data_IF_078300480750
#
_entry.id   IF_078300480750
#
_cell.length_a   1.000
_cell.length_b   1.000
_cell.length_c   1.000
_cell.angle_alpha   90.00
_cell.angle_beta   90.00
_cell.angle_gamma   90.00
#
_symmetry.space_group_name_H-M   'P 1'
#
loop_
_entity.id
_entity.type
_entity.pdbx_description
1 polymer ?
#
# COMPACT_ATOMS: atom_id res chain seq x y z
N UNK A 1 54.37 18.45 13.51
CA UNK A 1 53.00 18.99 12.94
C UNK A 1 52.29 18.20 11.85
N UNK A 2 53.12 17.54 10.53
CA UNK A 2 52.60 17.86 9.37
C UNK A 2 51.42 16.00 9.75
N UNK A 3 52.38 14.94 10.67
CA UNK A 3 51.93 13.75 10.55
C UNK A 3 50.77 13.47 11.02
N UNK A 4 50.17 14.64 11.69
CA UNK A 4 49.22 14.57 13.23
C UNK A 4 48.06 15.27 11.47
N UNK A 5 48.52 16.07 10.93
CA UNK A 5 47.25 16.35 9.54
C UNK A 5 46.86 14.93 9.01
N UNK A 6 48.12 14.29 8.80
CA UNK A 6 48.01 13.48 7.49
C UNK A 6 46.94 12.51 8.30
N UNK A 7 47.25 12.03 9.78
CA UNK A 7 46.75 11.22 10.37
C UNK A 7 44.96 11.43 10.16
N UNK A 8 45.09 13.03 11.23
CA UNK A 8 43.37 13.52 10.73
C UNK A 8 42.47 13.03 9.21
N UNK A 9 43.22 13.19 8.34
CA UNK A 9 42.94 13.47 7.12
C UNK A 9 42.41 11.79 6.69
N UNK A 10 43.42 11.04 6.75
CA UNK A 10 43.06 9.97 6.89
C UNK A 10 42.17 9.51 7.38
N UNK A 11 41.91 9.43 8.77
CA UNK A 11 41.12 9.36 9.74
C UNK A 11 39.53 9.79 9.18
N UNK A 12 39.59 10.92 8.26
CA UNK A 12 38.32 11.59 7.70
C UNK A 12 38.24 11.07 6.69
N UNK A 13 38.96 10.23 5.98
CA UNK A 13 39.03 9.72 4.24
C UNK A 13 37.99 7.94 5.22
N UNK A 14 38.54 7.46 6.01
CA UNK A 14 37.74 6.23 6.52
C UNK A 14 36.59 6.46 7.08
N UNK A 15 36.31 7.76 7.31
CA UNK A 15 34.89 8.30 7.79
C UNK A 15 34.01 8.64 6.34
N UNK A 16 34.45 8.99 5.74
CA UNK A 16 34.02 9.25 4.20
C UNK A 16 34.28 7.54 2.96
N UNK A 17 34.06 6.61 4.23
CA UNK A 17 33.43 5.32 3.76
C UNK A 17 32.01 6.19 3.25
N UNK A 18 31.96 6.93 2.20
CA UNK A 18 30.56 6.61 0.97
C UNK A 18 30.70 4.91 0.69
N UNK A 19 29.67 4.74 1.45
CA UNK A 19 28.69 3.53 0.99
C UNK A 19 28.21 4.47 -0.48
N UNK A 20 28.82 3.76 -1.51
CA UNK A 20 28.27 4.39 -3.02
C UNK A 20 26.48 3.95 -1.98
N UNK A 21 25.79 4.75 -2.08
CA UNK A 21 24.33 4.96 -1.89
C UNK A 21 23.93 4.15 -3.31
N UNK A 22 23.25 3.12 -2.73
CA UNK A 22 23.34 1.70 -4.05
C UNK A 22 23.01 2.32 -5.46
N UNK A 23 23.96 2.40 -6.30
CA UNK A 23 23.37 2.38 -7.58
C UNK A 23 22.68 1.07 -7.24
N UNK A 24 21.77 1.46 -7.08
CA UNK A 24 21.03 -0.50 -7.78
C UNK A 24 20.60 -0.31 -9.17
N UNK A 25 21.08 -1.12 -9.66
CA UNK A 25 21.27 -1.61 -10.76
C UNK A 25 20.21 -1.75 -11.21
N UNK A 26 19.35 -0.68 -11.44
CA UNK A 26 17.41 -1.11 -11.95
C UNK A 26 17.46 -1.85 -12.90
N UNK A 27 17.07 -3.45 -12.78
CA UNK A 27 16.91 -4.48 -13.37
C UNK A 27 15.70 -3.76 -14.25
N UNK A 28 15.57 -3.23 -15.09
CA UNK A 28 14.57 -3.31 -15.79
C UNK A 28 13.80 -4.20 -16.16
N UNK A 29 14.16 -5.67 -16.49
CA UNK A 29 13.20 -6.57 -17.04
C UNK A 29 12.35 -6.79 -15.16
N UNK A 30 13.23 -6.96 -14.00
CA UNK A 30 12.76 -7.48 -12.81
C UNK A 30 11.68 -5.61 -12.24
N UNK A 31 11.76 -4.56 -12.98
CA UNK A 31 10.59 -3.75 -13.07
C UNK A 31 9.60 -4.14 -13.61
N UNK A 32 9.64 -4.39 -15.30
CA UNK A 32 8.71 -4.60 -15.92
C UNK A 32 7.89 -6.03 -15.59
N UNK A 33 8.31 -7.09 -14.71
CA UNK A 33 7.44 -7.80 -13.72
C UNK A 33 6.96 -7.57 -12.63
N UNK A 34 7.20 -6.30 -11.82
CA UNK A 34 6.35 -5.98 -10.94
C UNK A 34 5.78 -4.96 -11.25
N UNK A 35 5.61 -4.39 -12.26
CA UNK A 35 4.31 -3.64 -13.02
C UNK A 35 3.66 -4.25 -13.24
N UNK A 36 3.76 -5.39 -14.30
CA UNK A 36 2.94 -6.09 -14.76
C UNK A 36 1.58 -6.74 -13.35
N UNK A 37 2.45 -7.58 -12.56
CA UNK A 37 1.86 -7.72 -11.49
C UNK A 37 1.30 -6.67 -10.29
N UNK A 38 1.42 -5.29 -10.82
CA UNK A 38 0.72 -4.60 -9.94
C UNK A 38 -0.42 -4.04 -10.70
N UNK A 39 -0.55 -4.40 -12.21
CA UNK A 39 -1.48 -4.47 -13.23
C UNK A 39 -2.46 -4.98 -12.93
N UNK A 40 -2.19 -6.73 -13.01
CA UNK A 40 -3.19 -7.74 -12.83
C UNK A 40 -3.93 -7.42 -11.61
N UNK A 41 -2.83 -7.12 -10.32
CA UNK A 41 -3.50 -7.25 -9.01
C UNK A 41 -4.73 -5.64 -8.98
N UNK A 42 -4.20 -4.98 -9.76
CA UNK A 42 -5.46 -3.54 -9.98
C UNK A 42 -6.57 -4.50 -10.94
N UNK A 43 -6.15 -4.95 -11.90
CA UNK A 43 -7.46 -5.75 -12.62
C UNK A 43 -8.49 -6.33 -11.66
N UNK A 44 -7.94 -7.47 -11.06
CA UNK A 44 -8.31 -8.21 -10.58
C UNK A 44 -9.01 -7.48 -9.23
N UNK A 45 -8.55 -6.17 -8.49
CA UNK A 45 -9.36 -5.65 -7.45
C UNK A 45 -10.63 -4.54 -7.88
N UNK A 46 -10.26 -4.41 -9.40
CA UNK A 46 -11.62 -3.44 -9.73
C UNK A 46 -12.59 -4.64 -10.35
N UNK A 47 -12.55 -5.47 -10.81
CA UNK A 47 -13.45 -6.39 -10.94
C UNK A 47 -14.39 -6.98 -9.91
N UNK A 48 -13.58 -6.89 -8.84
CA UNK A 48 -14.43 -7.74 -7.36
C UNK A 48 -14.58 -6.45 -6.61
N UNK A 49 -14.11 -5.27 -6.62
CA UNK A 49 -14.71 -4.01 -5.60
C UNK A 49 -15.94 -3.42 -5.48
N UNK A 50 -16.40 -3.88 -6.39
CA UNK A 50 -17.86 -3.01 -6.37
C UNK A 50 -19.41 -4.15 -6.21
N UNK A 51 -19.01 -5.61 -6.77
CA UNK A 51 -20.10 -6.33 -5.98
C UNK A 51 -19.54 -6.59 -4.47
N UNK A 52 -18.17 -6.67 -4.23
CA UNK A 52 -17.72 -6.96 -2.96
C UNK A 52 -18.55 -5.70 -1.95
N UNK A 53 -18.88 -4.49 -2.18
CA UNK A 53 -19.09 -3.11 -1.52
C UNK A 53 -20.27 -3.28 -1.42
N UNK A 54 -21.23 -3.62 -2.65
CA UNK A 54 -22.74 -3.96 -2.74
C UNK A 54 -22.54 -5.08 -1.11
N UNK A 55 -22.40 -6.18 -1.64
CA UNK A 55 -22.92 -7.36 -0.10
C UNK A 55 -22.16 -6.97 0.93
N UNK A 56 -20.82 -6.05 1.11
CA UNK A 56 -20.45 -5.35 2.78
C UNK A 56 -21.91 -4.49 3.15
N UNK A 57 -22.08 -3.50 2.12
CA UNK A 57 -23.31 -2.76 2.78
C UNK A 57 -24.49 -3.41 3.06
N UNK A 58 -25.07 -4.47 2.27
CA UNK A 58 -26.02 -5.02 2.31
C UNK A 58 -26.34 -5.85 3.77
N UNK A 59 -25.35 -6.65 3.45
CA UNK A 59 -24.61 -7.53 4.94
C UNK A 59 -25.33 -6.25 6.42
N UNK A 60 -24.41 -5.51 6.17
CA UNK A 60 -24.12 -4.26 7.35
C UNK A 60 -25.82 -3.69 7.46
N UNK A 61 -26.47 -3.96 6.49
CA UNK A 61 -27.80 -3.09 6.17
C UNK A 61 -27.60 -1.82 6.17
N UNK A 62 -26.67 -1.02 5.53
CA UNK A 62 -26.50 0.47 5.70
C UNK A 62 -26.79 0.86 4.45
N UNK A 63 -27.50 1.50 4.00
CA UNK A 63 -28.10 2.14 2.91
C UNK A 63 -27.79 4.22 2.94
N UNK A 64 -26.96 4.87 2.24
CA UNK A 64 -26.35 6.20 2.73
C UNK A 64 -27.81 6.94 2.38
N UNK A 65 -28.19 7.65 2.96
CA UNK A 65 -29.14 8.87 2.77
C UNK A 65 -28.83 10.45 1.59
N UNK A 66 -27.73 10.16 1.74
CA UNK A 66 -27.04 11.34 0.83
C UNK A 66 -26.50 11.24 -0.51
N UNK A 67 -27.12 11.85 -1.52
CA UNK A 67 -26.23 11.45 -3.21
C UNK A 67 -25.30 11.61 -3.15
N UNK A 68 -25.33 10.35 -4.08
CA UNK A 68 -23.67 10.22 -4.30
C UNK A 68 -22.94 10.96 -5.33
N UNK A 69 -24.01 11.69 -6.13
CA UNK A 69 -23.70 12.45 -7.18
C UNK A 69 -23.04 13.51 -6.45
N UNK A 70 -22.58 13.81 -6.02
CA UNK A 70 -21.47 15.02 -4.95
C UNK A 70 -21.55 14.82 -3.54
N UNK A 71 -20.43 14.08 -3.33
CA UNK A 71 -20.25 14.10 -1.95
C UNK A 71 -18.86 14.67 -1.27
N UNK A 72 -18.63 15.43 -0.51
CA UNK A 72 -17.80 16.49 -0.12
C UNK A 72 -16.99 15.86 0.72
N UNK A 73 -15.63 16.05 1.27
CA UNK A 73 -14.70 15.25 1.77
C UNK A 73 -15.61 14.63 3.01
N UNK A 74 -15.79 16.14 3.68
CA UNK A 74 -16.78 15.97 5.26
C UNK A 74 -18.00 14.85 5.44
N UNK A 75 -18.84 14.65 4.16
CA UNK A 75 -19.60 14.04 3.90
C UNK A 75 -19.35 12.64 3.81
N UNK A 76 -18.15 12.23 2.87
CA UNK A 76 -17.88 11.00 3.10
C UNK A 76 -17.76 10.55 4.06
N UNK A 77 -16.91 11.58 5.41
CA UNK A 77 -16.31 11.03 6.94
C UNK A 77 -17.33 10.92 7.23
N UNK A 78 -18.84 11.24 7.48
CA UNK A 78 -19.72 11.12 8.03
C UNK A 78 -20.20 9.68 7.33
N UNK A 79 -20.24 9.40 6.42
CA UNK A 79 -20.73 8.23 5.96
C UNK A 79 -20.01 7.13 6.19
N UNK A 80 -18.53 7.20 6.34
CA UNK A 80 -17.60 6.03 7.12
C UNK A 80 -18.19 5.79 8.14
N UNK A 81 -18.12 7.17 9.05
CA UNK A 81 -18.81 7.20 10.52
C UNK A 81 -19.75 6.11 10.69
N UNK A 82 -21.05 6.20 10.31
CA UNK A 82 -22.18 5.68 10.36
C UNK A 82 -21.95 4.63 9.69
N UNK A 83 -21.62 4.12 8.63
CA UNK A 83 -21.26 2.56 8.32
C UNK A 83 -20.52 1.69 9.67
N UNK A 84 -19.48 2.69 9.37
CA UNK A 84 -18.63 1.83 10.85
C UNK A 84 -19.35 1.74 12.19
N UNK A 85 -20.42 2.79 12.78
CA UNK A 85 -20.90 2.71 13.70
C UNK A 85 -21.81 1.49 13.33
N UNK A 86 -22.42 1.42 12.61
CA UNK A 86 -23.61 0.16 12.37
C UNK A 86 -23.14 -0.70 12.39
N UNK A 87 -21.60 -1.41 11.67
CA UNK A 87 -20.87 -2.49 11.63
C UNK A 87 -20.63 -3.08 12.51
N UNK A 88 -20.24 -2.29 13.68
CA UNK A 88 -19.53 -2.86 15.17
C UNK A 88 -20.65 -2.91 15.64
N UNK A 89 -21.75 -1.75 16.12
CA UNK A 89 -22.78 -1.81 16.94
C UNK A 89 -23.60 -2.44 17.00
N UNK A 90 -23.95 -2.97 15.54
CA UNK A 90 -24.94 -3.99 15.60
C UNK A 90 -24.86 -5.39 15.19
N UNK A 91 -23.34 -5.89 16.15
CA UNK A 91 -23.13 -7.24 15.95
C UNK A 91 -23.30 -8.08 14.71
N UNK A 92 -22.64 -7.03 13.54
CA UNK A 92 -22.49 -7.09 11.97
C UNK A 92 -20.81 -7.70 11.79
N UNK A 93 -19.91 -7.48 12.92
CA UNK A 93 -18.25 -8.03 12.50
C UNK A 93 -18.13 -9.20 11.62
N UNK A 94 -19.31 -10.56 11.66
CA UNK A 94 -19.01 -11.06 10.43
C UNK A 94 -18.66 -10.95 9.00
N UNK A 95 -20.04 -9.78 8.51
CA UNK A 95 -19.93 -8.66 7.37
C UNK A 95 -18.30 -8.48 7.08
N UNK A 96 -17.59 -7.66 7.81
CA UNK A 96 -16.23 -7.00 7.73
C UNK A 96 -15.66 -8.22 7.64
N UNK A 97 -15.44 -9.40 8.59
CA UNK A 97 -14.43 -9.71 8.18
C UNK A 97 -14.60 -11.32 7.33
N UNK A 98 -15.85 -11.05 6.95
CA UNK A 98 -16.00 -12.20 5.37
C UNK A 98 -15.51 -11.12 4.77
N UNK A 99 -15.74 -9.63 4.09
CA UNK A 99 -15.51 -8.66 3.27
C UNK A 99 -14.09 -8.85 2.90
N UNK A 100 -13.42 -8.63 4.29
CA UNK A 100 -11.77 -8.95 4.65
C UNK A 100 -11.23 -10.28 3.90
N UNK A 101 -12.17 -11.52 4.29
CA UNK A 101 -11.38 -12.39 4.00
C UNK A 101 -11.51 -12.92 2.45
N UNK A 102 -12.57 -12.06 1.85
CA UNK A 102 -12.73 -12.51 0.17
C UNK A 102 -11.93 -11.19 -0.10
N UNK A 103 -11.22 -10.07 0.31
CA UNK A 103 -10.21 -9.33 -0.52
C UNK A 103 -8.95 -9.69 -0.07
N UNK A 104 -8.64 -10.65 0.52
CA UNK A 104 -7.48 -11.17 1.06
C UNK A 104 -7.07 -12.51 0.40
N UNK A 105 -8.38 -13.65 0.06
CA UNK A 105 -8.17 -14.21 -1.24
C UNK A 105 -8.04 -13.76 -2.44
N UNK A 106 -8.29 -12.52 -2.89
CA UNK A 106 -7.77 -11.53 -4.38
C UNK A 106 -6.92 -11.47 -4.04
N UNK A 107 -6.49 -10.24 -2.88
CA UNK A 107 -4.63 -9.99 -2.73
C UNK A 107 -3.78 -10.91 -2.38
N UNK A 108 -3.95 -11.55 -2.41
CA UNK A 108 -2.97 -12.54 -0.98
C UNK A 108 -1.81 -13.14 -2.51
N UNK A 109 -2.39 -14.08 -3.74
CA UNK A 109 -1.44 -14.36 -4.43
C UNK A 109 -0.65 -13.48 -4.85
N UNK A 110 -1.01 -12.00 -5.09
CA UNK A 110 -0.57 -10.90 -6.14
C UNK A 110 0.42 -10.06 -5.11
N UNK A 111 0.19 -10.40 -3.86
CA UNK A 111 1.02 -9.58 -3.17
C UNK A 111 2.36 -10.72 -2.81
N UNK A 112 2.27 -12.09 -2.35
CA UNK A 112 3.39 -12.57 -2.35
C UNK A 112 4.43 -13.01 -4.04
N UNK A 113 3.57 -12.88 -4.63
CA UNK A 113 4.17 -12.60 -6.11
C UNK A 113 5.65 -11.34 -6.06
N UNK A 114 4.40 -10.29 -5.82
CA UNK A 114 5.22 -9.16 -5.32
C UNK A 114 6.45 -8.93 -4.35
N UNK A 115 6.12 -9.40 -3.01
CA UNK A 115 7.56 -9.68 -2.14
C UNK A 115 8.22 -10.58 -2.64
N UNK A 116 7.90 -12.04 -3.15
CA UNK A 116 9.28 -12.79 -3.51
C UNK A 116 9.90 -11.84 -5.11
N UNK A 117 9.30 -10.83 -5.65
CA UNK A 117 10.20 -10.57 -6.52
C UNK A 117 10.91 -9.33 -5.48
N UNK A 118 10.74 -8.75 -4.37
CA UNK A 118 11.37 -7.79 -3.81
C UNK A 118 10.93 -6.15 -4.45
N UNK A 119 9.44 -6.36 -5.22
CA UNK A 119 8.67 -5.11 -5.54
C UNK A 119 8.50 -4.25 -4.78
N UNK A 120 9.16 -3.71 -3.42
CA UNK A 120 8.74 -2.57 -2.61
C UNK A 120 9.55 -1.49 -3.23
N UNK A 121 11.01 -1.53 -3.47
CA UNK A 121 11.25 -0.70 -3.78
C UNK A 121 10.35 0.77 -5.03
N UNK A 122 9.48 0.22 -5.63
CA UNK A 122 9.36 0.59 -6.70
C UNK A 122 7.99 1.67 -6.18
N UNK A 123 7.43 1.04 -4.60
CA UNK A 123 6.58 1.99 -4.25
C UNK A 123 7.13 3.24 -2.77
N UNK A 124 7.91 3.01 -2.91
CA UNK A 124 8.64 3.67 -1.75
C UNK A 124 9.20 4.99 -2.77
N UNK A 125 8.86 6.14 -2.13
CA UNK A 125 9.61 7.98 -2.40
C UNK A 125 10.90 7.72 -3.05
N UNK A 126 11.92 7.82 -3.15
CA UNK A 126 13.10 7.73 -3.11
C UNK A 126 13.63 8.96 -2.03
N UNK A 127 14.77 8.58 -1.22
CA UNK A 127 15.31 9.40 -0.47
C UNK A 127 15.86 10.87 -1.21
N UNK A 128 14.83 11.77 -0.69
CA UNK A 128 15.47 13.33 -1.29
C UNK A 128 16.97 13.46 -0.43
N UNK A 129 18.11 12.91 -1.69
CA UNK A 129 19.28 13.49 -1.07
C UNK A 129 19.20 14.76 -0.46
#
# INVERSE_FOLDING_TARGET
>A
MHRVKIALLLSCLLLLHFTPTAGQKINLVKVGHCVEIALELTASVTTQIMPLMKELLHCVGYAPKISTARVSKVQLLVIIYQFVHKALMGERLTCLLNAYMTLSSVLGPHLQKMSSLQCSYLFVKPPLC
#
